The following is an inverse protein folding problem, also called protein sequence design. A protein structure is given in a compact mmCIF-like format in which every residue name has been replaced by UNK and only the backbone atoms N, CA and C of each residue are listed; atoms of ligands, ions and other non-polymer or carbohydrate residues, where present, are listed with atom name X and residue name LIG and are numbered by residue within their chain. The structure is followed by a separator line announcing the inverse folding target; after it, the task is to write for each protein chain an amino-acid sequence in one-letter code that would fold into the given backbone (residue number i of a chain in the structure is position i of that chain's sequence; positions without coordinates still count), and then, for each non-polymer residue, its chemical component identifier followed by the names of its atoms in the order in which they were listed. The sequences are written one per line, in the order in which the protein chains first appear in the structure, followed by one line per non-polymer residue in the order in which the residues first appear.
data_IF_136525338999
#
_entry.id   IF_136525338999
#
_cell.length_a   1.000
_cell.length_b   1.000
_cell.length_c   1.000
_cell.angle_alpha   90.00
_cell.angle_beta   90.00
_cell.angle_gamma   90.00
#
_symmetry.space_group_name_H-M   'P 1'
#
loop_
_entity.id
_entity.type
_entity.pdbx_description
1 polymer ?
#
# COMPACT_ATOMS: atom_id res chain seq x y z
N UNK A 1 -4.15 36.28 33.21
CA UNK A 1 -4.22 35.72 31.40
C UNK A 1 -2.60 35.22 31.10
N UNK A 2 -1.74 35.17 31.51
CA UNK A 2 -0.67 34.14 30.90
C UNK A 2 -0.78 32.53 31.58
N UNK A 3 -1.45 32.54 32.63
CA UNK A 3 -1.60 31.21 32.85
C UNK A 3 -2.63 30.30 32.00
N UNK A 4 -3.61 31.17 31.08
CA UNK A 4 -4.73 30.71 30.82
C UNK A 4 -4.25 30.01 29.38
N UNK A 5 -3.04 30.96 28.75
CA UNK A 5 -1.95 30.12 27.60
C UNK A 5 -1.52 29.20 27.92
N UNK A 6 -0.53 29.06 28.63
CA UNK A 6 0.55 27.96 28.66
C UNK A 6 -0.53 26.52 29.28
N UNK A 7 -1.90 27.11 29.61
CA UNK A 7 -2.76 25.28 29.79
C UNK A 7 -3.16 25.02 28.49
N UNK A 8 -3.30 26.27 27.68
CA UNK A 8 -4.19 25.86 26.36
C UNK A 8 -2.83 25.04 25.58
N UNK A 9 -1.49 25.37 25.38
CA UNK A 9 -0.42 25.23 25.12
C UNK A 9 0.05 23.41 25.40
N UNK A 10 0.10 23.37 27.04
CA UNK A 10 0.22 22.22 27.37
C UNK A 10 -0.64 21.27 26.75
N UNK A 11 -2.33 21.69 26.31
CA UNK A 11 -3.17 20.84 25.88
C UNK A 11 -3.05 20.23 24.78
N UNK A 12 -2.36 21.10 23.45
CA UNK A 12 -2.11 21.14 22.48
C UNK A 12 -1.25 20.51 21.71
N UNK A 13 0.34 20.59 23.04
CA UNK A 13 1.36 19.81 22.66
C UNK A 13 1.72 18.37 22.31
N UNK A 14 0.87 17.94 23.44
CA UNK A 14 0.52 16.36 23.92
C UNK A 14 -0.22 15.66 22.07
N UNK A 15 -1.12 16.33 21.93
CA UNK A 15 -2.02 16.14 20.47
C UNK A 15 -1.44 15.96 19.43
N UNK A 16 -0.62 17.27 19.33
CA UNK A 16 0.80 17.36 18.04
C UNK A 16 1.82 16.29 17.79
N UNK A 17 2.01 15.49 19.25
CA UNK A 17 3.03 14.63 19.42
C UNK A 17 2.82 13.66 18.62
N UNK A 18 0.94 12.90 19.16
CA UNK A 18 0.45 12.06 18.45
C UNK A 18 0.09 12.03 17.41
N UNK A 19 -0.35 12.89 16.84
CA UNK A 19 -0.54 13.21 15.29
C UNK A 19 0.84 13.07 14.48
N UNK A 20 2.00 13.66 15.16
CA UNK A 20 3.15 13.52 13.97
C UNK A 20 3.48 11.49 13.71
N UNK A 21 3.30 10.90 15.24
CA UNK A 21 3.59 9.55 15.03
C UNK A 21 2.97 8.85 14.21
N UNK A 22 1.45 9.30 14.17
CA UNK A 22 0.10 8.49 13.25
C UNK A 22 0.70 9.15 11.52
N UNK A 23 1.72 10.02 11.25
CA UNK A 23 1.91 10.13 9.71
C UNK A 23 3.79 9.65 9.31
N UNK A 24 3.90 8.61 9.87
CA UNK A 24 4.63 8.15 9.33
C UNK A 24 4.18 7.62 8.09
N UNK A 25 4.50 8.19 6.66
CA UNK A 25 4.76 7.45 5.31
C UNK A 25 6.03 6.45 5.13
N UNK A 26 4.85 5.01 5.41
CA UNK A 26 5.85 3.91 5.94
C UNK A 26 6.95 3.94 4.38
N UNK A 27 7.79 4.80 4.10
CA UNK A 27 9.41 4.69 3.35
C UNK A 27 9.85 3.43 3.39
N UNK A 28 9.09 1.80 3.33
CA UNK A 28 9.84 1.24 3.75
C UNK A 28 11.07 0.64 2.60
N UNK A 29 12.03 1.10 3.21
CA UNK A 29 13.46 1.38 2.08
C UNK A 29 13.69 -0.73 2.82
N UNK A 30 12.86 -1.11 2.30
CA UNK A 30 13.97 -3.01 2.18
C UNK A 30 14.05 -2.66 1.06
N UNK A 31 15.72 -2.61 1.26
CA UNK A 31 16.91 -2.82 -0.05
C UNK A 31 16.95 -4.34 0.46
N UNK A 32 17.47 -5.35 -0.46
CA UNK A 32 17.48 -6.38 -0.74
C UNK A 32 16.17 -7.48 -0.59
N UNK A 33 15.73 -7.34 -1.67
CA UNK A 33 14.85 -8.94 -2.19
C UNK A 33 14.88 -8.48 -3.91
N UNK A 34 15.87 -9.20 -4.46
CA UNK A 34 15.94 -9.33 -6.05
C UNK A 34 15.82 -8.58 -6.64
N UNK A 35 17.28 -8.00 -6.85
CA UNK A 35 17.41 -6.99 -8.09
C UNK A 35 17.20 -7.68 -9.54
N UNK A 36 16.30 -7.28 -10.06
CA UNK A 36 15.80 -7.28 -11.51
C UNK A 36 14.77 -7.44 -11.14
N UNK A 37 14.18 -6.13 -12.19
CA UNK A 37 12.75 -5.72 -13.14
C UNK A 37 11.69 -5.82 -11.82
N UNK A 38 11.99 -4.88 -11.37
CA UNK A 38 10.46 -3.83 -10.85
C UNK A 38 10.92 -2.38 -11.22
N UNK A 39 10.67 -1.89 -12.33
CA UNK A 39 11.20 -0.41 -12.72
C UNK A 39 11.57 0.52 -11.54
N UNK A 40 12.75 1.25 -11.79
CA UNK A 40 13.03 1.44 -10.87
C UNK A 40 11.93 2.95 -10.27
N UNK A 41 11.50 3.33 -11.23
CA UNK A 41 10.55 4.65 -11.28
C UNK A 41 9.35 4.44 -10.58
N UNK A 42 8.82 4.74 -9.09
CA UNK A 42 8.15 4.31 -8.16
C UNK A 42 6.29 4.31 -9.33
N UNK A 43 6.74 5.51 -9.99
CA UNK A 43 5.42 5.69 -10.58
C UNK A 43 4.82 4.72 -11.80
N UNK A 44 6.05 4.24 -12.46
CA UNK A 44 5.85 3.51 -13.05
C UNK A 44 5.83 1.51 -12.63
N UNK A 45 6.33 1.63 -11.61
CA UNK A 45 5.76 0.66 -10.87
C UNK A 45 4.40 0.19 -10.37
N UNK A 46 3.74 1.64 -9.74
CA UNK A 46 2.53 1.75 -9.57
C UNK A 46 1.39 1.65 -10.99
N UNK A 47 1.99 1.97 -12.05
CA UNK A 47 0.99 1.91 -13.05
C UNK A 47 0.86 0.35 -13.59
N UNK A 48 2.34 0.20 -13.14
CA UNK A 48 2.39 -1.45 -13.73
C UNK A 48 1.59 -2.70 -12.84
N UNK A 49 1.18 -2.51 -11.88
CA UNK A 49 0.74 -3.01 -10.22
C UNK A 49 -0.50 -2.69 -10.95
N UNK A 50 -0.81 -1.65 -11.05
CA UNK A 50 -2.62 -1.34 -11.60
C UNK A 50 -2.94 -1.78 -12.45
N UNK A 51 -2.06 -1.84 -13.61
CA UNK A 51 -2.87 -2.65 -15.03
C UNK A 51 -2.65 -4.22 -14.30
N UNK A 52 -1.98 -4.63 -13.92
CA UNK A 52 -1.92 -6.15 -13.48
C UNK A 52 -3.34 -6.11 -12.93
N UNK A 53 -3.33 -5.43 -11.92
CA UNK A 53 -4.73 -5.48 -10.87
C UNK A 53 -5.97 -5.35 -11.99
N UNK A 54 -6.21 -4.60 -13.03
CA UNK A 54 -7.52 -4.52 -13.83
C UNK A 54 -7.70 -5.47 -14.63
N UNK A 55 -6.52 -6.13 -15.06
CA UNK A 55 -6.53 -7.58 -16.11
C UNK A 55 -6.62 -8.39 -15.22
N UNK A 56 -6.34 -9.18 -14.13
CA UNK A 56 -6.91 -9.55 -12.92
C UNK A 56 -8.04 -9.49 -12.70
N UNK A 57 -8.79 -8.25 -12.28
CA UNK A 57 -10.05 -8.21 -11.91
C UNK A 57 -10.97 -8.26 -13.30
N UNK A 58 -10.37 -7.76 -14.33
CA UNK A 58 -11.29 -8.17 -15.79
C UNK A 58 -11.63 -9.69 -16.07
N UNK A 59 -10.65 -10.73 -15.86
CA UNK A 59 -10.58 -12.18 -15.91
C UNK A 59 -11.49 -12.53 -15.08
N UNK A 60 -11.81 -12.00 -13.73
CA UNK A 60 -12.72 -12.48 -12.76
C UNK A 60 -13.86 -11.90 -12.89
N UNK A 61 -14.45 -12.76 -11.97
CA UNK A 61 -16.09 -12.69 -12.04
C UNK A 61 -16.07 -10.32 -11.53
N UNK A 62 -17.46 -9.67 -11.66
CA UNK A 62 -17.88 -8.77 -11.69
C UNK A 62 -18.16 -8.74 -9.82
N UNK A 63 -17.58 -7.53 -9.53
CA UNK A 63 -16.95 -6.96 -8.10
C UNK A 63 -17.97 -7.48 -7.19
N UNK A 64 -18.13 -7.79 -6.20
CA UNK A 64 -19.41 -7.96 -5.03
C UNK A 64 -19.49 -7.09 -4.73
N UNK A 65 -20.72 -6.51 -4.32
CA UNK A 65 -21.47 -5.28 -3.29
C UNK A 65 -21.30 -5.78 -2.03
N UNK A 66 -21.35 -6.89 -1.21
CA UNK A 66 -21.46 -7.23 -0.02
C UNK A 66 -20.38 -7.29 0.42
N UNK A 67 -20.27 -6.30 1.46
CA UNK A 67 -18.68 -6.07 2.39
C UNK A 67 -17.75 -7.26 3.10
N UNK A 68 -18.17 -8.47 2.67
CA UNK A 68 -17.66 -9.32 3.42
C UNK A 68 -17.27 -10.37 2.58
N UNK A 69 -17.87 -10.14 1.27
CA UNK A 69 -17.60 -10.87 0.09
C UNK A 69 -16.09 -9.88 -1.05
N UNK A 70 -16.66 -8.78 -0.59
CA UNK A 70 -15.97 -7.47 -1.45
C UNK A 70 -14.26 -7.88 -0.56
N UNK A 71 -14.55 -8.24 1.16
CA UNK A 71 -13.16 -8.64 1.59
C UNK A 71 -12.27 -9.48 1.10
N UNK A 72 -13.37 -10.74 0.71
CA UNK A 72 -12.86 -11.99 0.34
C UNK A 72 -12.48 -12.13 -1.32
N UNK A 73 -13.14 -11.14 -1.96
CA UNK A 73 -12.40 -10.38 -3.47
C UNK A 73 -11.39 -10.19 -3.26
N UNK A 74 -11.14 -8.50 -2.47
CA UNK A 74 -9.93 -8.24 -2.78
C UNK A 74 -8.62 -9.00 -2.29
N UNK A 75 -8.92 -10.40 -1.13
CA UNK A 75 -7.78 -11.22 -1.18
C UNK A 75 -7.70 -12.18 -1.71
N UNK A 76 -8.39 -12.45 -2.83
CA UNK A 76 -8.20 -13.21 -4.01
C UNK A 76 -6.90 -12.58 -4.68
N UNK A 77 -7.88 -11.31 -5.27
CA UNK A 77 -7.44 -10.57 -6.25
C UNK A 77 -5.68 -10.26 -5.79
N UNK A 78 -5.24 -10.10 -4.28
CA UNK A 78 -3.61 -9.94 -4.15
C UNK A 78 -3.11 -11.11 -4.43
N UNK A 79 -3.54 -12.56 -3.52
CA UNK A 79 -2.74 -13.10 -3.93
C UNK A 79 -2.68 -13.89 -5.20
N UNK A 80 -3.55 -13.60 -6.05
CA UNK A 80 -3.25 -13.62 -7.54
C UNK A 80 -2.02 -12.95 -8.06
N UNK A 81 -2.21 -11.93 -7.91
CA UNK A 81 -1.57 -10.71 -8.51
C UNK A 81 0.12 -11.29 -7.89
N UNK A 82 -0.21 -11.27 -6.55
CA UNK A 82 1.34 -12.08 -5.76
C UNK A 82 1.97 -12.95 -7.11
N UNK A 83 1.28 -13.94 -7.17
CA UNK A 83 1.26 -14.90 -8.13
C UNK A 83 1.99 -15.11 -9.76
N UNK A 84 1.48 -14.07 -9.58
CA UNK A 84 1.64 -13.75 -11.16
C UNK A 84 3.22 -12.62 -11.23
N UNK A 85 3.49 -11.78 -10.44
CA UNK A 85 4.82 -11.12 -9.84
C UNK A 85 5.54 -12.23 -9.50
N UNK A 86 5.31 -13.28 -9.06
CA UNK A 86 6.54 -14.25 -8.94
C UNK A 86 6.47 -15.20 -10.24
N UNK A 87 5.71 -15.23 -10.61
CA UNK A 87 5.71 -15.80 -11.92
C UNK A 87 6.81 -15.07 -13.11
N UNK A 88 5.93 -13.78 -13.09
CA UNK A 88 7.13 -12.83 -14.49
C UNK A 88 8.40 -12.65 -13.66
N UNK A 89 8.94 -13.07 -12.57
CA UNK A 89 10.18 -12.97 -11.50
C UNK A 89 10.69 -14.20 -11.80
N UNK A 90 10.16 -15.58 -12.10
CA UNK A 90 10.78 -16.64 -12.65
C UNK A 90 10.64 -16.94 -14.17
N UNK A 91 10.22 -16.30 -14.79
CA UNK A 91 10.15 -16.86 -16.50
C UNK A 91 11.44 -15.81 -16.58
N UNK A 92 11.61 -14.86 -16.43
CA UNK A 92 13.31 -13.77 -16.49
C UNK A 92 14.55 -13.98 -16.11
N UNK A 93 14.53 -15.28 -15.31
CA UNK A 93 15.70 -15.84 -14.38
C UNK A 93 16.78 -16.70 -15.42
N UNK A 94 16.43 -16.59 -16.57
CA UNK A 94 17.45 -17.13 -17.66
C UNK A 94 18.24 -16.16 -17.96
#
# INVERSE_FOLDING_TARGET
MVMFVLFIAYLYFPATWLYRLRFQPATKTSCSVSKRYIPEDAVLRRHFISQLRLEIEAALHPRPTDSILQRHYDALVAIKLEQRLAEIGRMRAC
#
